data_IF_748457806032
#
_entry.id   IF_748457806032
#
_cell.length_a   1.000
_cell.length_b   1.000
_cell.length_c   1.000
_cell.angle_alpha   90.00
_cell.angle_beta   90.00
_cell.angle_gamma   90.00
#
_symmetry.space_group_name_H-M   'P 1'
#
loop_
_entity.id
_entity.type
_entity.pdbx_description
1 polymer ?
#
# COMPACT_ATOMS: atom_id res chain seq x y z
N UNK A 1 39.37 -42.02 -14.16
CA UNK A 1 38.27 -40.53 -14.01
C UNK A 1 38.14 -40.27 -15.00
N UNK A 2 36.40 -40.18 -14.29
CA UNK A 2 35.27 -40.32 -15.39
C UNK A 2 35.15 -38.29 -15.34
N UNK A 3 35.22 -38.08 -16.92
CA UNK A 3 34.17 -37.02 -17.77
C UNK A 3 32.84 -36.16 -17.03
N UNK A 4 32.57 -35.36 -16.21
CA UNK A 4 31.59 -34.68 -16.42
C UNK A 4 30.14 -34.80 -17.18
N UNK A 5 28.98 -35.44 -16.54
CA UNK A 5 27.68 -34.21 -16.94
C UNK A 5 26.50 -34.63 -15.79
N UNK A 6 26.29 -33.76 -15.70
CA UNK A 6 25.10 -33.56 -14.66
C UNK A 6 24.21 -32.16 -15.47
N UNK A 7 23.10 -33.08 -16.20
CA UNK A 7 22.15 -31.95 -16.70
C UNK A 7 21.26 -30.69 -15.36
N UNK A 8 20.38 -30.29 -15.80
CA UNK A 8 19.70 -29.40 -15.17
C UNK A 8 20.69 -28.46 -14.35
N UNK A 9 19.88 -27.05 -14.81
CA UNK A 9 18.75 -26.50 -15.31
C UNK A 9 18.87 -25.32 -16.45
N UNK A 10 18.34 -25.38 -17.50
CA UNK A 10 18.26 -24.47 -18.09
C UNK A 10 17.49 -23.68 -17.50
N UNK A 11 17.60 -22.19 -16.83
CA UNK A 11 16.41 -21.52 -16.25
C UNK A 11 15.70 -20.96 -17.58
N UNK A 12 14.62 -21.43 -17.59
CA UNK A 12 13.71 -20.34 -18.81
C UNK A 12 13.21 -18.99 -18.21
N UNK A 13 14.15 -18.24 -19.09
CA UNK A 13 13.84 -17.09 -19.43
C UNK A 13 12.27 -16.92 -19.72
N UNK A 14 11.48 -16.49 -19.32
CA UNK A 14 10.34 -16.28 -19.59
C UNK A 14 9.45 -16.18 -18.12
N UNK A 15 9.63 -15.48 -17.43
CA UNK A 15 8.39 -14.53 -16.80
C UNK A 15 9.23 -13.77 -15.80
N UNK A 16 9.55 -12.50 -16.53
CA UNK A 16 9.64 -11.41 -15.69
C UNK A 16 8.48 -11.37 -14.60
N UNK A 17 8.65 -11.42 -13.28
CA UNK A 17 7.74 -11.26 -12.39
C UNK A 17 7.28 -9.50 -12.79
N UNK A 18 5.78 -9.75 -12.79
CA UNK A 18 5.14 -8.35 -13.02
C UNK A 18 5.35 -7.31 -11.74
N UNK A 19 6.17 -6.82 -11.47
CA UNK A 19 6.33 -5.98 -10.53
C UNK A 19 6.43 -4.59 -11.53
N UNK A 20 4.91 -4.36 -10.34
CA UNK A 20 4.54 -3.19 -10.50
C UNK A 20 5.48 -1.96 -10.87
N UNK A 21 5.18 -0.91 -11.46
CA UNK A 21 5.82 -0.03 -11.92
C UNK A 21 6.12 1.10 -10.36
N UNK A 22 7.34 1.30 -10.13
CA UNK A 22 8.03 1.52 -8.97
C UNK A 22 6.89 3.04 -8.45
N UNK A 23 6.23 3.67 -9.38
CA UNK A 23 5.61 4.61 -9.05
C UNK A 23 3.90 3.89 -8.39
N UNK A 24 3.19 3.06 -8.43
CA UNK A 24 2.45 2.52 -8.75
C UNK A 24 2.77 1.72 -6.79
N UNK A 25 4.05 0.80 -6.73
CA UNK A 25 4.52 0.26 -5.70
C UNK A 25 4.31 2.08 -4.36
N UNK A 26 4.76 2.62 -5.20
CA UNK A 26 5.05 3.92 -3.94
C UNK A 26 3.33 4.76 -3.93
N UNK A 27 2.55 4.43 -4.73
CA UNK A 27 1.22 4.55 -4.23
C UNK A 27 0.48 3.81 -3.69
N UNK A 28 0.83 2.04 -3.40
CA UNK A 28 0.54 1.38 -2.71
C UNK A 28 0.65 1.65 -1.35
N UNK A 29 2.55 1.54 -1.06
CA UNK A 29 2.85 1.75 0.17
C UNK A 29 2.41 3.18 0.48
N UNK A 30 1.87 3.75 0.35
CA UNK A 30 1.33 5.48 0.76
C UNK A 30 -0.19 5.27 1.16
N UNK A 31 -0.70 4.40 0.62
CA UNK A 31 -2.19 4.01 0.77
C UNK A 31 -2.09 2.86 2.25
N UNK A 32 -1.10 2.13 1.86
CA UNK A 32 -1.13 1.50 3.29
C UNK A 32 -0.29 1.86 4.72
N UNK A 33 0.11 2.82 4.51
CA UNK A 33 0.99 3.56 5.71
C UNK A 33 -0.35 4.45 6.08
N UNK A 34 -1.26 4.98 5.25
CA UNK A 34 -2.46 6.16 5.68
C UNK A 34 -3.60 4.57 6.51
N UNK A 35 -3.64 3.46 5.69
CA UNK A 35 -4.17 2.57 6.69
C UNK A 35 -4.25 2.03 7.40
N UNK A 36 -2.83 2.01 8.41
CA UNK A 36 -2.41 1.95 9.61
C UNK A 36 -2.44 2.97 10.73
N UNK A 37 -2.64 4.37 9.93
CA UNK A 37 -2.99 5.42 10.63
C UNK A 37 -4.32 5.89 11.49
N UNK A 38 -5.61 5.07 10.25
CA UNK A 38 -6.44 5.44 10.73
C UNK A 38 -6.77 4.54 12.13
N UNK A 39 -6.35 3.32 12.03
CA UNK A 39 -6.28 2.41 13.41
C UNK A 39 -5.47 3.45 14.59
N UNK A 40 -4.92 3.97 14.58
CA UNK A 40 -4.27 4.67 15.62
C UNK A 40 -5.20 6.16 15.79
N UNK A 41 -5.72 6.77 14.85
CA UNK A 41 -6.35 7.69 14.93
C UNK A 41 -7.42 7.61 16.34
N UNK A 42 -8.26 6.41 16.34
CA UNK A 42 -9.35 5.91 17.46
C UNK A 42 -8.85 5.87 18.91
N UNK A 43 -7.71 5.14 18.76
CA UNK A 43 -6.62 5.15 19.91
C UNK A 43 -6.29 6.76 20.41
N UNK A 44 -5.94 7.70 19.60
CA UNK A 44 -5.82 8.96 19.59
C UNK A 44 -7.31 9.83 19.81
N UNK A 45 -8.50 9.66 20.08
CA UNK A 45 -9.42 10.12 20.33
C UNK A 45 -9.92 10.06 21.19
N UNK A 46 -9.73 8.94 21.33
CA UNK A 46 -10.07 8.12 23.27
C UNK A 46 -9.40 8.74 24.27
N UNK A 47 -7.65 8.63 23.58
CA UNK A 47 -7.15 9.52 24.67
C UNK A 47 -6.81 11.30 24.55
N UNK A 48 -7.59 11.47 24.02
CA UNK A 48 -8.02 13.16 23.78
C UNK A 48 -9.61 13.21 24.71
N UNK A 49 -9.84 11.76 25.90
CA UNK A 49 -11.68 11.95 26.65
C UNK A 49 -11.29 13.56 27.10
N UNK A 50 -12.51 14.51 27.20
CA UNK A 50 -12.62 15.29 27.85
C UNK A 50 -11.76 16.71 27.10
N UNK A 51 -10.95 16.90 26.37
CA UNK A 51 -10.19 17.61 25.33
C UNK A 51 -11.51 17.42 23.78
N UNK A 52 -12.21 18.50 24.12
CA UNK A 52 -13.34 18.25 22.84
C UNK A 52 -12.54 18.90 21.38
N UNK A 53 -11.92 19.88 21.48
CA UNK A 53 -10.82 20.81 20.03
C UNK A 53 -10.13 19.98 19.97
N UNK A 54 -9.32 19.11 20.69
CA UNK A 54 -8.31 17.91 20.35
C UNK A 54 -8.61 16.56 19.85
N UNK A 55 -10.15 15.96 19.65
CA UNK A 55 -10.82 15.18 19.40
C UNK A 55 -10.99 15.54 18.16
N UNK A 56 -11.58 17.18 17.94
CA UNK A 56 -11.89 17.57 16.76
C UNK A 56 -10.94 17.26 15.56
N UNK A 57 -9.62 18.00 16.56
CA UNK A 57 -8.31 17.65 15.59
C UNK A 57 -8.31 16.11 14.99
N UNK A 58 -8.48 15.18 15.79
CA UNK A 58 -7.77 13.89 15.30
C UNK A 58 -8.81 13.47 14.33
N UNK A 59 -10.58 13.78 14.61
CA UNK A 59 -11.43 13.59 13.79
C UNK A 59 -11.18 14.02 12.24
N UNK A 60 -11.01 15.08 12.00
CA UNK A 60 -10.35 16.31 10.88
C UNK A 60 -9.24 15.30 10.44
N UNK A 61 -8.01 14.67 11.07
CA UNK A 61 -7.50 13.83 10.28
C UNK A 61 -7.47 12.35 10.20
N UNK A 62 -7.88 12.03 10.53
CA UNK A 62 -8.90 10.85 10.73
C UNK A 62 -10.04 11.24 9.08
N UNK A 63 -10.85 12.00 9.00
CA UNK A 63 -11.54 11.83 7.87
C UNK A 63 -10.38 11.98 6.62
N UNK A 64 -9.49 13.32 6.67
CA UNK A 64 -8.67 13.37 5.56
C UNK A 64 -8.19 12.39 5.01
N UNK A 65 -7.32 11.21 6.21
CA UNK A 65 -7.02 9.86 5.60
C UNK A 65 -7.78 9.25 5.24
N UNK A 66 -8.72 9.29 5.35
CA UNK A 66 -10.28 8.15 4.99
C UNK A 66 -10.45 8.73 3.29
N UNK A 67 -10.25 9.75 3.18
CA UNK A 67 -10.43 10.40 1.86
C UNK A 67 -9.03 10.32 1.07
N UNK A 68 -7.99 10.70 1.16
CA UNK A 68 -7.02 10.13 0.52
C UNK A 68 -6.74 8.78 0.12
N UNK A 69 -7.20 7.49 1.13
CA UNK A 69 -7.13 6.61 0.98
C UNK A 69 -8.54 6.01 -0.14
N UNK A 70 -9.63 6.71 -0.14
CA UNK A 70 -10.61 6.43 -1.13
C UNK A 70 -9.43 7.06 -2.78
N UNK A 71 -8.99 8.31 -2.71
CA UNK A 71 -8.25 8.61 -3.79
C UNK A 71 -7.75 7.87 -4.36
N UNK A 72 -6.76 6.97 -3.65
CA UNK A 72 -5.58 6.20 -3.65
C UNK A 72 -6.12 4.70 -4.26
N UNK A 73 -7.11 4.79 -3.98
CA UNK A 73 -7.58 3.65 -4.22
C UNK A 73 -8.54 3.44 -5.63
N UNK A 74 -9.22 4.60 -6.18
CA UNK A 74 -9.62 4.78 -7.38
C UNK A 74 -8.61 4.91 -8.41
N UNK A 75 -8.12 5.33 -7.95
CA UNK A 75 -6.58 6.09 -8.78
C UNK A 75 -6.04 4.31 -9.12
N UNK A 76 -5.26 3.65 -8.18
CA UNK A 76 -5.05 2.39 -8.63
C UNK A 76 -5.80 1.45 -9.46
N UNK A 77 -6.90 1.52 -9.04
CA UNK A 77 -8.15 1.01 -9.78
C UNK A 77 -8.38 1.23 -10.98
N UNK A 78 -8.23 2.66 -11.74
CA UNK A 78 -7.88 3.22 -12.83
C UNK A 78 -7.08 2.85 -13.62
N UNK A 79 -5.87 2.79 -12.92
CA UNK A 79 -4.67 2.74 -13.98
C UNK A 79 -4.36 0.55 -14.23
N UNK A 80 -4.92 -0.25 -13.21
CA UNK A 80 -5.56 -1.09 -13.70
C UNK A 80 -6.31 -1.92 -14.56
N UNK A 81 -7.59 -0.88 -14.71
CA UNK A 81 -8.43 -0.64 -15.89
C UNK A 81 -7.66 -0.25 -17.17
N UNK A 82 -6.77 0.55 -17.05
CA UNK A 82 -6.12 1.34 -18.11
C UNK A 82 -5.25 0.55 -18.86
N UNK A 83 -4.29 -0.23 -17.91
CA UNK A 83 -3.51 -1.01 -18.25
C UNK A 83 -3.89 -2.74 -18.47
N UNK A 84 -4.45 -2.55 -19.14
CA UNK A 84 -4.36 -3.97 -19.82
C UNK A 84 -4.71 -3.90 -21.39
#
# INVERSE_FOLDING_TARGET
MSMSANPRIKANQGETPDIAAPYIVALIRERERRLAELRRYDRFIAQAAGRLTLQGFWRTLKRQDEDAIQRLTNWLDHEAASGA
#
